data_IF_284522463254
#
_entry.id   IF_284522463254
#
_cell.length_a   1.000
_cell.length_b   1.000
_cell.length_c   1.000
_cell.angle_alpha   90.00
_cell.angle_beta   90.00
_cell.angle_gamma   90.00
#
_symmetry.space_group_name_H-M   'P 1'
#
loop_
_entity.id
_entity.type
_entity.pdbx_description
1 polymer ?
#
# COMPACT_ATOMS: atom_id res chain seq x y z
N UNK A 1 -24.60 -12.33 -24.06
CA UNK A 1 -24.05 -10.88 -23.08
C UNK A 1 -22.70 -11.29 -23.09
N UNK A 2 -21.27 -10.71 -24.06
CA UNK A 2 -20.60 -10.72 -24.17
C UNK A 2 -19.25 -9.77 -24.10
N UNK A 3 -18.93 -10.25 -22.88
CA UNK A 3 -17.44 -9.24 -22.34
C UNK A 3 -17.25 -8.19 -22.46
N UNK A 4 -17.89 -7.21 -21.37
CA UNK A 4 -17.25 -5.59 -20.91
C UNK A 4 -15.97 -5.91 -20.09
N UNK A 5 -16.18 -6.59 -19.22
CA UNK A 5 -15.02 -7.05 -18.06
C UNK A 5 -13.81 -7.03 -18.44
N UNK A 6 -13.11 -7.45 -19.30
CA UNK A 6 -11.96 -7.90 -19.78
C UNK A 6 -11.28 -6.81 -20.24
N UNK A 7 -12.00 -5.34 -20.88
CA UNK A 7 -10.81 -4.46 -21.16
C UNK A 7 -10.27 -3.51 -20.26
N UNK A 8 -11.24 -3.39 -19.20
CA UNK A 8 -10.79 -2.21 -18.15
C UNK A 8 -9.53 -3.27 -17.01
N UNK A 9 -9.88 -4.28 -16.90
CA UNK A 9 -8.79 -4.95 -16.08
C UNK A 9 -7.20 -5.39 -16.75
N UNK A 10 -7.40 -5.67 -18.29
CA UNK A 10 -5.78 -4.89 -18.74
C UNK A 10 -5.09 -3.92 -19.15
N UNK A 11 -6.08 -2.75 -18.75
CA UNK A 11 -5.66 -1.78 -18.87
C UNK A 11 -5.20 -1.29 -17.59
N UNK A 12 -6.15 -1.50 -16.29
CA UNK A 12 -5.82 -1.33 -15.15
C UNK A 12 -4.12 -2.52 -14.69
N UNK A 13 -4.52 -3.41 -15.25
CA UNK A 13 -3.06 -4.28 -15.08
C UNK A 13 -1.91 -3.53 -16.06
N UNK A 14 -1.71 -3.23 -17.00
CA UNK A 14 -0.81 -2.38 -17.77
C UNK A 14 -0.76 -1.47 -16.81
N UNK A 15 -1.12 -0.52 -16.16
CA UNK A 15 -1.03 0.43 -15.55
C UNK A 15 -0.26 0.53 -14.63
N UNK A 16 -1.02 -0.25 -13.93
CA UNK A 16 0.23 -1.57 -12.53
C UNK A 16 1.57 -1.74 -12.94
N UNK A 17 1.48 -2.44 -14.11
CA UNK A 17 3.21 -3.02 -14.00
C UNK A 17 3.46 -1.78 -14.77
N UNK A 18 2.92 -0.83 -15.31
CA UNK A 18 3.91 0.45 -15.69
C UNK A 18 4.51 1.35 -14.62
N UNK A 19 3.18 1.47 -13.52
CA UNK A 19 3.68 2.42 -12.38
C UNK A 19 4.68 1.44 -11.48
N UNK A 20 4.52 0.19 -11.55
CA UNK A 20 5.81 -0.67 -10.73
C UNK A 20 7.25 -0.32 -11.18
N UNK A 21 7.37 -0.15 -12.72
CA UNK A 21 8.55 -0.04 -13.12
C UNK A 21 8.53 1.42 -13.09
N UNK A 22 7.97 2.27 -13.17
CA UNK A 22 8.25 3.86 -13.18
C UNK A 22 9.11 4.01 -11.47
N UNK A 23 8.48 3.78 -10.72
CA UNK A 23 8.75 3.95 -9.33
C UNK A 23 9.51 2.90 -8.53
N UNK A 24 10.37 1.91 -9.31
CA UNK A 24 11.24 0.82 -8.64
C UNK A 24 10.30 0.22 -7.46
N UNK A 25 9.10 0.14 -7.62
CA UNK A 25 8.88 -0.86 -6.75
C UNK A 25 8.84 -2.07 -6.81
N UNK A 26 8.93 -3.09 -5.77
CA UNK A 26 8.77 -4.56 -6.18
C UNK A 26 7.95 -5.14 -5.26
N UNK A 27 6.83 -5.90 -5.42
CA UNK A 27 4.94 -6.39 -5.18
C UNK A 27 5.58 -7.61 -4.43
N UNK A 28 5.64 -7.72 -3.21
CA UNK A 28 5.93 -9.13 -2.37
C UNK A 28 5.03 -9.80 -2.48
N UNK A 29 4.13 -9.25 -1.82
CA UNK A 29 2.76 -9.85 -1.45
C UNK A 29 1.69 -8.57 -1.21
N UNK A 30 0.44 -8.78 -1.95
CA UNK A 30 -0.90 -8.17 -2.13
C UNK A 30 -1.82 -8.51 -2.29
N UNK A 31 -2.74 -8.19 -1.12
CA UNK A 31 -4.16 -8.78 -1.10
C UNK A 31 -5.12 -7.31 -1.01
N UNK A 32 -5.13 -6.58 -2.14
CA UNK A 32 -5.85 -5.55 -2.39
C UNK A 32 -6.01 -4.91 -3.53
N UNK A 33 -7.19 -4.24 -3.94
CA UNK A 33 -7.17 -4.14 -5.90
C UNK A 33 -5.60 -3.28 -6.39
N UNK A 34 -5.87 -3.14 -7.85
CA UNK A 34 -4.40 -2.59 -8.53
C UNK A 34 -4.63 -1.03 -8.45
N UNK A 35 -5.67 -0.91 -8.12
CA UNK A 35 -5.77 1.05 -7.74
C UNK A 35 -5.54 1.14 -6.71
N UNK A 36 -5.63 0.69 -5.61
CA UNK A 36 -5.25 1.07 -3.82
C UNK A 36 -3.37 0.50 -4.04
N UNK A 37 -3.24 -0.50 -4.54
CA UNK A 37 -1.83 -0.56 -5.01
C UNK A 37 -1.15 0.70 -5.42
N UNK A 38 -1.30 1.13 -6.39
CA UNK A 38 -0.97 2.51 -7.44
C UNK A 38 -0.96 3.72 -6.39
N UNK A 39 -1.99 4.25 -5.29
CA UNK A 39 -2.27 4.46 -4.92
C UNK A 39 -1.51 4.67 -4.19
N UNK A 40 -1.04 3.66 -2.97
CA UNK A 40 0.22 3.10 -1.98
C UNK A 40 1.28 3.87 -2.56
N UNK A 41 1.98 3.06 -3.86
CA UNK A 41 3.33 3.20 -3.93
C UNK A 41 3.50 4.98 -4.80
N UNK A 42 2.74 5.75 -4.95
CA UNK A 42 2.38 7.10 -5.04
C UNK A 42 2.91 7.99 -3.94
N UNK A 43 2.24 7.35 -2.96
CA UNK A 43 2.36 8.04 -1.38
C UNK A 43 3.55 7.42 -0.95
N UNK A 44 3.77 6.51 -1.04
CA UNK A 44 5.17 6.28 -0.61
C UNK A 44 6.39 7.17 -1.27
N UNK A 45 6.34 7.09 -2.66
CA UNK A 45 7.01 7.90 -3.28
C UNK A 45 7.33 9.44 -3.28
N UNK A 46 6.16 9.80 -3.08
CA UNK A 46 5.96 10.89 -2.74
C UNK A 46 6.45 11.65 -1.32
N UNK A 47 6.29 10.71 0.01
CA UNK A 47 6.48 11.09 0.96
C UNK A 47 8.25 10.60 1.03
N UNK A 48 8.77 10.08 0.83
CA UNK A 48 9.91 9.93 0.33
C UNK A 48 10.72 10.69 -0.62
N UNK A 49 10.50 11.39 -1.39
CA UNK A 49 10.57 12.65 -2.00
C UNK A 49 10.72 14.03 -1.37
N UNK A 50 9.38 14.01 -0.86
CA UNK A 50 9.34 15.26 0.22
C UNK A 50 10.11 15.42 1.15
N UNK A 51 11.11 14.44 1.75
CA UNK A 51 11.82 14.87 3.08
C UNK A 51 13.43 14.92 2.98
N UNK A 52 13.60 16.12 3.18
CA UNK A 52 15.50 16.60 3.27
C UNK A 52 15.98 15.50 3.49
N UNK A 53 15.53 14.80 4.75
CA UNK A 53 16.35 13.45 5.22
C UNK A 53 14.94 12.28 5.16
N UNK A 54 15.21 11.80 5.21
CA UNK A 54 14.81 10.52 4.95
C UNK A 54 14.92 9.77 6.47
N UNK A 55 13.17 9.74 7.11
CA UNK A 55 12.90 9.16 8.12
C UNK A 55 11.45 8.04 7.78
N UNK A 56 11.86 6.92 8.42
CA UNK A 56 10.66 5.24 8.22
C UNK A 56 9.83 5.92 9.25
N UNK A 57 9.71 6.56 10.34
CA UNK A 57 8.84 6.97 11.23
C UNK A 57 7.68 7.67 10.41
N UNK A 58 8.50 8.82 9.61
CA UNK A 58 7.23 9.58 8.91
C UNK A 58 6.54 9.56 7.69
N UNK A 59 7.66 8.81 6.77
CA UNK A 59 7.07 8.16 6.14
C UNK A 59 5.64 6.64 6.22
N UNK A 60 6.16 5.78 7.60
CA UNK A 60 5.03 5.00 7.92
C UNK A 60 3.86 5.88 8.95
N UNK A 61 3.77 7.12 9.12
CA UNK A 61 2.99 8.03 9.55
C UNK A 61 2.29 8.61 8.45
N UNK A 62 2.62 9.52 7.47
CA UNK A 62 1.76 10.00 6.46
C UNK A 62 1.08 8.85 5.59
N UNK A 63 2.05 7.15 5.58
CA UNK A 63 1.03 6.32 4.82
C UNK A 63 -0.09 6.04 5.19
N UNK A 64 -0.30 5.80 6.76
CA UNK A 64 -1.11 5.65 7.77
C UNK A 64 -2.42 6.56 7.04
N UNK A 65 -1.98 7.56 7.76
CA UNK A 65 -2.56 8.40 7.51
C UNK A 65 -3.53 9.05 6.70
N UNK A 66 -2.54 9.02 5.28
CA UNK A 66 -3.23 8.78 4.12
C UNK A 66 -4.64 7.93 3.86
N UNK A 67 -3.69 6.61 4.56
CA UNK A 67 -5.01 4.87 4.20
C UNK A 67 -6.06 5.01 4.96
N UNK A 68 -6.23 5.83 6.18
CA UNK A 68 -7.23 6.33 7.31
C UNK A 68 -8.05 6.91 6.92
N UNK A 69 -7.60 8.04 6.23
CA UNK A 69 -8.50 9.41 5.79
C UNK A 69 -9.32 8.97 4.32
N UNK A 70 -8.55 8.06 3.21
CA UNK A 70 -8.99 7.63 1.95
C UNK A 70 -10.25 6.49 2.14
N UNK A 71 -9.57 5.42 2.95
CA UNK A 71 -9.66 3.86 2.81
C UNK A 71 -10.97 3.77 4.58
N UNK A 72 -10.81 4.47 5.49
CA UNK A 72 -10.96 4.70 6.70
C UNK A 72 -10.49 3.51 7.99
N UNK A 73 -10.14 4.18 8.92
CA UNK A 73 -9.49 3.33 10.30
C UNK A 73 -9.85 2.10 10.78
N UNK A 74 -9.18 1.74 10.93
CA UNK A 74 -7.16 1.52 11.57
C UNK A 74 -6.71 0.94 10.45
N UNK A 75 -5.87 1.49 9.40
CA UNK A 75 -4.29 1.34 8.48
C UNK A 75 -3.18 1.51 9.91
N UNK A 76 -2.34 0.55 9.70
CA UNK A 76 -1.35 0.33 10.22
C UNK A 76 -0.10 0.06 9.23
N UNK A 77 1.04 0.82 9.12
CA UNK A 77 2.05 1.16 7.75
C UNK A 77 3.62 0.73 8.83
N UNK A 78 4.71 0.08 8.76
CA UNK A 78 5.37 -0.39 9.02
C UNK A 78 6.41 -0.09 8.06
N UNK A 79 7.61 0.73 8.41
CA UNK A 79 8.66 1.19 7.52
C UNK A 79 10.07 0.85 7.94
N UNK A 80 10.65 0.04 7.15
CA UNK A 80 11.92 -0.14 7.68
C UNK A 80 12.83 -1.57 6.86
N UNK A 81 14.73 -0.70 7.05
CA UNK A 81 15.31 -1.86 5.68
C UNK A 81 15.43 -3.35 6.18
N UNK A 82 14.91 -3.56 7.62
CA UNK A 82 14.67 -4.94 7.45
C UNK A 82 13.36 -5.22 8.60
N UNK A 83 12.41 -6.36 8.61
CA UNK A 83 11.67 -6.74 9.65
C UNK A 83 11.10 -7.90 9.83
N UNK A 84 10.79 -8.71 10.30
CA UNK A 84 10.05 -9.71 10.15
C UNK A 84 7.99 -9.61 10.91
N UNK A 85 7.38 -9.82 10.17
CA UNK A 85 5.70 -9.55 10.62
C UNK A 85 5.05 -10.97 10.75
N UNK A 86 4.24 -10.97 11.77
CA UNK A 86 3.30 -11.67 11.59
C UNK A 86 1.43 -11.40 11.82
N UNK A 87 1.54 -11.05 11.38
CA UNK A 87 -0.28 -10.21 11.46
C UNK A 87 -1.51 -10.49 10.84
N UNK A 88 -2.52 -10.67 11.64
CA UNK A 88 -3.89 -10.49 11.15
C UNK A 88 -4.26 -9.26 10.95
N UNK A 89 -4.84 -9.53 8.99
CA UNK A 89 -5.78 -8.56 8.55
C UNK A 89 -6.84 -8.60 7.69
N UNK A 90 -7.83 -7.21 7.68
CA UNK A 90 -8.82 -7.33 6.90
C UNK A 90 -8.29 -7.71 5.19
N UNK A 91 -9.27 -8.79 4.56
CA UNK A 91 -9.30 -9.27 3.47
C UNK A 91 -9.19 -8.04 2.33
N UNK A 92 -8.27 -8.04 1.37
CA UNK A 92 -8.70 -6.83 0.88
C UNK A 92 -7.98 -5.57 1.27
N UNK A 93 -7.38 -5.74 1.97
CA UNK A 93 -6.62 -4.72 3.03
C UNK A 93 -4.79 -4.83 3.33
N UNK A 94 -4.24 -5.41 2.38
CA UNK A 94 -2.96 -6.02 2.48
C UNK A 94 -1.83 -5.55 1.59
N UNK A 95 -0.80 -4.80 2.00
CA UNK A 95 0.16 -4.62 1.15
C UNK A 95 1.62 -4.78 1.23
N UNK A 96 2.51 -5.80 1.08
CA UNK A 96 4.10 -5.96 1.31
C UNK A 96 4.82 -5.35 0.03
N UNK A 97 6.00 -4.65 -0.34
CA UNK A 97 6.38 -4.21 -0.73
C UNK A 97 7.74 -3.41 -0.49
N UNK A 98 8.70 -3.38 -1.85
CA UNK A 98 9.84 -2.60 -1.51
C UNK A 98 9.89 -1.93 -2.20
N UNK A 99 10.90 -0.58 -2.44
CA UNK A 99 10.72 0.72 -2.90
C UNK A 99 12.53 1.53 -2.41
N UNK A 100 13.13 1.84 -2.82
CA UNK A 100 14.40 1.63 -2.99
C UNK A 100 15.31 1.00 -1.97
N UNK A 101 15.71 1.37 -1.03
CA UNK A 101 16.03 0.25 0.45
C UNK A 101 15.43 0.06 1.38
N UNK A 102 14.34 0.19 0.94
CA UNK A 102 13.08 0.24 2.23
C UNK A 102 12.23 -0.99 2.13
N UNK A 103 11.40 -1.43 2.89
CA UNK A 103 10.54 -2.52 3.03
C UNK A 103 9.43 -1.49 3.93
N UNK A 104 8.02 -1.70 3.26
CA UNK A 104 6.63 -1.24 3.60
C UNK A 104 5.96 -1.98 3.67
N UNK A 105 5.19 -2.55 4.74
CA UNK A 105 4.20 -3.19 4.98
C UNK A 105 2.80 -2.09 5.69
N UNK A 106 1.78 -2.36 4.59
CA UNK A 106 0.50 -1.99 4.88
C UNK A 106 -0.36 -2.60 4.99
N UNK A 107 -1.24 -2.54 6.11
CA UNK A 107 -2.24 -3.46 6.25
C UNK A 107 -3.62 -2.69 7.18
N UNK A 108 -5.20 -3.60 6.85
CA UNK A 108 -6.23 -2.80 7.79
C UNK A 108 -6.14 -3.65 8.59
N UNK A 109 -6.69 -3.51 10.52
CA UNK A 109 -7.08 -4.76 11.10
C UNK A 109 -8.73 -4.56 11.19
N UNK A 110 -9.49 -5.28 11.32
CA UNK A 110 -10.85 -5.35 12.11
C UNK A 110 -10.78 -4.64 13.40
N UNK A 111 -11.40 -3.49 13.35
CA UNK A 111 -11.89 -2.95 14.90
C UNK A 111 -13.05 -3.64 15.64
N UNK A 112 -13.24 -4.48 16.54
CA UNK A 112 -14.66 -4.68 16.59
C UNK A 112 -14.94 -3.58 17.92
N UNK A 113 -15.89 -3.14 18.34
CA UNK A 113 -15.66 -2.15 19.71
C UNK A 113 -16.33 -2.91 20.55
N UNK A 114 -15.25 -2.95 21.59
CA UNK A 114 -15.80 -3.56 22.94
C UNK A 114 -17.39 -2.56 23.39
N UNK A 115 -18.27 -3.45 23.37
CA UNK A 115 -19.68 -3.08 23.51
C UNK A 115 -18.91 -3.15 25.27
N UNK A 116 -19.77 -1.97 25.90
CA UNK A 116 -20.06 -1.69 27.24
C UNK A 116 -21.03 -2.70 27.84
#
# INVERSE_FOLDING_TARGET
MVVEARKSVSHVETNLASVVAFLQVKVMVADMPGFMQVHAFRCARRTYDSLEKFSSKHMAYNMKKEFDKVYGPAWHCIVGSNFGSFVTHATGCFLYFSMEKLYILLFKTKVQKATD
#
